data_IF_896140755728
#
_entry.id   IF_896140755728
#
_cell.length_a   1.000
_cell.length_b   1.000
_cell.length_c   1.000
_cell.angle_alpha   90.00
_cell.angle_beta   90.00
_cell.angle_gamma   90.00
#
_symmetry.space_group_name_H-M   'P 1'
#
loop_
_entity.id
_entity.type
_entity.pdbx_description
1 polymer ?
#
# COMPACT_ATOMS: atom_id res chain seq x y z
N UNK A 1 -12.58 15.86 -3.21
CA UNK A 1 -11.85 14.70 -1.90
C UNK A 1 -10.93 13.98 -3.08
N UNK A 2 -10.32 13.48 -2.60
CA UNK A 2 -8.39 13.21 -3.43
C UNK A 2 -9.40 11.95 -4.07
N UNK A 3 -9.80 10.78 -3.18
CA UNK A 3 -10.11 10.00 -3.18
C UNK A 3 -11.45 9.04 -2.87
N UNK A 4 -11.94 8.36 -3.11
CA UNK A 4 -13.75 8.12 -3.21
C UNK A 4 -13.44 7.34 -2.12
N UNK A 5 -14.65 7.03 -1.01
CA UNK A 5 -14.74 6.09 0.20
C UNK A 5 -14.63 4.69 0.18
N UNK A 6 -14.88 4.11 -0.99
CA UNK A 6 -14.71 2.59 -1.17
C UNK A 6 -13.07 2.30 -1.26
N UNK A 7 -12.13 3.47 -1.62
CA UNK A 7 -10.48 3.05 -1.72
C UNK A 7 -10.21 3.39 -0.45
N UNK A 8 -10.81 4.45 0.07
CA UNK A 8 -10.12 4.16 1.35
C UNK A 8 -10.92 3.21 2.55
N UNK A 9 -11.47 2.61 2.21
CA UNK A 9 -11.92 1.67 2.99
C UNK A 9 -11.65 0.37 2.56
N UNK A 10 -11.05 -0.02 1.43
CA UNK A 10 -10.17 -1.38 0.72
C UNK A 10 -8.59 -1.01 1.36
N UNK A 11 -8.27 0.31 1.71
CA UNK A 11 -7.12 0.52 1.76
C UNK A 11 -6.77 0.20 3.49
N UNK A 12 -7.46 0.30 4.28
CA UNK A 12 -8.09 0.58 5.66
C UNK A 12 -8.18 -0.79 6.12
N UNK A 13 -8.65 -1.96 5.20
CA UNK A 13 -9.04 -3.39 5.53
C UNK A 13 -7.32 -3.97 5.25
N UNK A 14 -6.53 -3.34 4.04
CA UNK A 14 -5.24 -3.51 3.84
C UNK A 14 -4.42 -3.46 4.53
N UNK A 15 -3.83 -2.73 5.76
CA UNK A 15 -3.23 -2.54 6.71
C UNK A 15 -3.13 -3.57 7.80
N UNK A 16 -4.42 -4.54 7.37
CA UNK A 16 -4.67 -6.12 8.18
C UNK A 16 -3.38 -7.41 7.61
N UNK A 17 -2.88 -7.03 6.32
CA UNK A 17 -2.27 -7.70 5.99
C UNK A 17 -0.66 -8.36 6.72
N UNK A 18 -0.33 -7.03 7.17
CA UNK A 18 1.21 -7.31 7.93
C UNK A 18 0.86 -7.22 9.17
N UNK A 19 -0.43 -7.30 10.46
CA UNK A 19 -0.80 -7.40 11.27
C UNK A 19 -0.85 -8.94 12.05
N UNK A 20 -0.57 -9.79 11.08
CA UNK A 20 -0.75 -10.79 11.64
C UNK A 20 0.21 -11.85 12.52
N UNK A 21 0.06 -12.41 13.17
CA UNK A 21 0.72 -13.23 14.54
C UNK A 21 1.44 -13.83 13.72
N UNK A 22 1.78 -14.49 12.48
CA UNK A 22 2.89 -14.86 11.31
C UNK A 22 3.46 -13.83 10.27
N UNK A 23 2.47 -12.82 9.90
CA UNK A 23 3.52 -12.09 9.15
C UNK A 23 4.71 -10.92 10.10
N UNK A 24 4.04 -10.53 11.05
CA UNK A 24 5.30 -9.61 11.52
C UNK A 24 5.83 -10.05 12.09
N UNK A 25 6.61 -10.87 12.78
CA UNK A 25 7.27 -12.14 12.88
C UNK A 25 8.12 -12.28 12.40
N UNK A 26 7.97 -12.86 10.59
CA UNK A 26 8.78 -13.32 9.55
C UNK A 26 9.02 -11.97 8.77
N UNK A 27 8.39 -10.96 8.89
CA UNK A 27 9.28 -9.24 8.28
C UNK A 27 9.97 -8.84 8.93
N UNK A 28 10.15 -9.28 10.26
CA UNK A 28 10.98 -8.47 11.63
C UNK A 28 12.12 -9.87 10.94
N UNK A 29 12.20 -10.85 11.05
CA UNK A 29 13.51 -11.59 10.80
C UNK A 29 13.96 -11.66 9.57
N UNK A 30 13.19 -11.01 8.46
CA UNK A 30 13.67 -11.11 7.50
C UNK A 30 14.48 -10.01 7.63
N UNK A 31 13.60 -8.71 8.18
CA UNK A 31 14.47 -7.61 8.22
C UNK A 31 15.53 -7.09 8.99
N UNK A 32 15.90 -8.02 10.32
CA UNK A 32 17.38 -7.97 10.81
C UNK A 32 18.25 -9.05 10.15
N UNK A 33 17.82 -10.04 9.30
CA UNK A 33 18.83 -10.61 8.65
C UNK A 33 19.61 -9.25 7.48
N UNK A 34 18.31 -8.84 6.70
CA UNK A 34 19.21 -7.70 5.90
C UNK A 34 20.01 -6.52 6.29
N UNK A 35 19.54 -6.44 7.57
CA UNK A 35 20.12 -5.45 8.48
C UNK A 35 21.58 -5.41 8.90
N UNK A 36 21.84 -7.21 9.29
CA UNK A 36 22.68 -7.65 9.59
C UNK A 36 24.08 -8.04 8.50
N UNK A 37 23.26 -8.22 6.79
CA UNK A 37 23.99 -8.13 5.82
C UNK A 37 24.48 -6.98 5.16
N UNK A 38 23.96 -5.65 5.34
CA UNK A 38 24.27 -4.29 5.12
C UNK A 38 25.05 -3.14 6.06
N UNK A 39 25.54 -3.87 7.50
CA UNK A 39 25.64 -3.05 8.78
C UNK A 39 24.42 -2.38 8.52
N UNK A 40 23.60 -2.15 8.68
CA UNK A 40 22.52 -1.44 8.54
C UNK A 40 21.98 -1.54 10.51
N UNK A 41 22.08 0.11 11.11
CA UNK A 41 21.46 -0.76 12.37
C UNK A 41 20.28 -1.59 13.48
N UNK A 42 19.16 -1.38 12.28
CA UNK A 42 17.87 -1.94 12.52
C UNK A 42 17.20 -2.66 11.76
N UNK A 43 16.50 -3.43 11.71
CA UNK A 43 15.28 -4.01 10.40
C UNK A 43 13.73 -3.85 10.50
N UNK A 44 13.66 -2.42 11.32
CA UNK A 44 12.19 -2.12 11.30
C UNK A 44 11.80 -1.28 10.11
N UNK A 45 13.07 -0.97 9.28
CA UNK A 45 12.00 0.08 8.83
C UNK A 45 11.74 -1.21 7.08
N UNK A 46 12.12 -2.41 7.14
CA UNK A 46 11.45 -3.62 6.48
C UNK A 46 9.79 -3.47 6.89
N UNK A 47 9.89 -3.64 8.27
CA UNK A 47 8.63 -3.74 8.62
C UNK A 47 7.50 -2.46 8.17
N UNK A 48 8.00 -1.40 8.13
CA UNK A 48 7.62 -0.10 7.90
C UNK A 48 6.78 -0.14 6.97
N UNK A 49 8.07 -0.40 5.75
CA UNK A 49 7.46 -0.87 4.13
C UNK A 49 6.49 -1.70 3.78
N UNK A 50 6.76 -2.69 4.45
CA UNK A 50 5.81 -3.80 4.17
C UNK A 50 4.15 -3.48 4.89
N UNK A 51 3.76 -2.53 5.21
CA UNK A 51 2.93 -1.86 6.24
C UNK A 51 1.95 -0.82 5.02
N UNK A 52 3.15 -0.02 4.69
CA UNK A 52 2.81 1.21 4.42
C UNK A 52 2.54 0.72 2.60
N UNK A 53 3.39 -0.41 1.93
CA UNK A 53 2.79 -0.36 0.99
C UNK A 53 1.86 -0.87 0.38
N UNK A 54 0.96 -1.64 0.89
CA UNK A 54 -0.93 -2.34 0.40
C UNK A 54 -1.68 -0.72 0.53
N UNK A 55 -1.04 0.16 0.80
CA UNK A 55 -2.21 1.14 1.87
C UNK A 55 -1.73 2.01 0.69
N UNK A 56 -0.67 2.48 0.10
CA UNK A 56 0.01 3.18 -1.07
C UNK A 56 -0.82 3.09 -2.31
N UNK A 57 -0.58 1.49 -2.35
CA UNK A 57 -1.19 0.30 -3.96
C UNK A 57 -2.68 0.76 -4.09
N UNK A 58 -3.39 0.63 -2.94
CA UNK A 58 -4.96 0.78 -3.38
C UNK A 58 -5.05 2.25 -3.62
N UNK A 59 -4.72 2.81 -2.64
CA UNK A 59 -5.05 4.42 -2.94
C UNK A 59 -4.99 5.23 -4.09
N UNK A 60 -3.64 4.44 -4.77
CA UNK A 60 -2.78 4.40 -6.13
C UNK A 60 -3.98 4.52 -6.94
N UNK A 61 -4.28 3.16 -7.01
CA UNK A 61 -5.21 2.13 -8.00
C UNK A 61 -6.54 3.31 -8.02
N UNK A 62 -7.16 3.82 -6.95
CA UNK A 62 -8.03 4.36 -6.33
C UNK A 62 -8.01 5.49 -7.04
N UNK A 63 -7.17 6.43 -7.23
CA UNK A 63 -6.57 7.71 -7.60
C UNK A 63 -6.59 7.63 -9.19
N UNK A 64 -6.13 6.46 -10.05
CA UNK A 64 -5.93 6.35 -11.36
C UNK A 64 -7.20 5.68 -12.22
N UNK A 65 -8.06 5.01 -11.15
CA UNK A 65 -9.33 4.41 -11.86
C UNK A 65 -10.17 6.33 -11.92
N UNK A 66 -9.97 6.60 -11.10
CA UNK A 66 -11.10 8.32 -10.87
C UNK A 66 -10.66 9.26 -12.08
N UNK A 67 -9.24 8.87 -12.32
CA UNK A 67 -8.62 9.42 -13.71
C UNK A 67 -8.99 9.07 -15.18
N UNK A 68 -9.29 7.39 -14.97
CA UNK A 68 -9.70 6.92 -16.15
C UNK A 68 -11.23 7.36 -16.35
N UNK A 69 -12.08 7.42 -15.48
CA UNK A 69 -13.45 7.37 -15.34
C UNK A 69 -13.49 8.67 -16.04
N UNK A 70 -12.94 10.05 -15.21
CA UNK A 70 -12.69 11.31 -16.01
C UNK A 70 -12.43 11.90 -17.46
N UNK A 71 -11.59 10.65 -18.04
CA UNK A 71 -11.28 10.75 -19.39
C UNK A 71 -12.41 10.35 -20.50
N UNK A 72 -13.16 8.91 -19.88
CA UNK A 72 -14.19 8.09 -20.78
C UNK A 72 -15.30 9.26 -20.38
N UNK A 73 -15.71 9.80 -20.05
CA UNK A 73 -17.20 10.21 -19.57
C UNK A 73 -16.42 11.81 -20.35
N UNK A 74 -15.67 12.53 -20.57
CA UNK A 74 -15.27 13.86 -21.44
C UNK A 74 -15.56 13.06 -23.02
N UNK A 75 -14.82 11.86 -23.39
CA UNK A 75 -15.10 10.83 -24.50
C UNK A 75 -16.14 11.01 -25.22
N UNK A 76 -17.70 10.53 -24.12
CA UNK A 76 -18.45 10.25 -24.73
C UNK A 76 -19.49 12.03 -24.52
N UNK A 77 -19.02 12.75 -23.98
CA UNK A 77 -19.49 14.21 -24.24
C UNK A 77 -19.16 14.76 -25.73
N UNK A 78 -18.59 14.33 -26.07
CA UNK A 78 -17.91 15.12 -27.05
C UNK A 78 -18.52 14.45 -28.53
N UNK A 79 -18.99 12.99 -28.33
CA UNK A 79 -19.35 11.75 -29.56
C UNK A 79 -20.72 12.23 -29.60
#
# INVERSE_FOLDING_TARGET
VISEEKYVNMGWDSAGVTTGPITVPLVLAMGLGFANATNAMDGFGLLALASIFPILSVLSVGLYVHYLQAKTTKENDYA
#
